data_IF_401862959441
#
_entry.id   IF_401862959441
#
_cell.length_a   1.000
_cell.length_b   1.000
_cell.length_c   1.000
_cell.angle_alpha   90.00
_cell.angle_beta   90.00
_cell.angle_gamma   90.00
#
_symmetry.space_group_name_H-M   'P 1'
#
loop_
_entity.id
_entity.type
_entity.pdbx_description
1 polymer ?
#
# COMPACT_ATOMS: atom_id res chain seq x y z
N UNK A 1 0.71 -1.24 -21.76
CA UNK A 1 2.17 -1.13 -21.53
C UNK A 1 2.91 -2.07 -20.46
N UNK A 2 4.07 -2.31 -20.54
CA UNK A 2 4.53 -2.57 -19.17
C UNK A 2 5.44 -1.69 -18.37
N UNK A 3 5.14 -2.14 -17.41
CA UNK A 3 6.11 -1.23 -16.55
C UNK A 3 6.98 -1.24 -15.92
N UNK A 4 8.29 -2.12 -16.46
CA UNK A 4 9.54 -2.25 -16.80
C UNK A 4 10.08 -0.64 -17.33
N UNK A 5 9.26 -0.65 -18.55
CA UNK A 5 9.83 0.28 -19.38
C UNK A 5 9.93 1.85 -18.67
N UNK A 6 8.85 2.00 -17.33
CA UNK A 6 9.18 2.97 -17.39
C UNK A 6 10.28 3.22 -16.13
N UNK A 7 11.36 2.74 -15.93
CA UNK A 7 12.43 2.48 -15.05
C UNK A 7 12.82 3.36 -16.07
N UNK A 8 14.24 4.16 -14.63
CA UNK A 8 14.87 5.34 -15.31
C UNK A 8 16.01 4.57 -16.02
N UNK A 9 16.68 4.96 -17.27
CA UNK A 9 17.68 4.83 -18.50
C UNK A 9 19.08 4.50 -17.47
N UNK A 10 19.24 5.14 -16.46
CA UNK A 10 20.29 5.41 -15.66
C UNK A 10 20.92 4.19 -14.75
N UNK A 11 19.72 3.28 -14.44
CA UNK A 11 19.60 2.25 -13.64
C UNK A 11 20.49 1.03 -14.04
N UNK A 12 21.23 1.19 -15.22
CA UNK A 12 21.88 -0.03 -15.68
C UNK A 12 21.35 -1.22 -16.14
N UNK A 13 22.11 -2.53 -16.44
CA UNK A 13 21.25 -3.55 -16.57
C UNK A 13 21.37 -4.63 -15.71
N UNK A 14 22.60 -4.27 -14.95
CA UNK A 14 22.27 -5.26 -13.39
C UNK A 14 21.69 -4.29 -12.46
N UNK A 15 20.59 -4.81 -12.74
CA UNK A 15 19.07 -4.54 -11.77
C UNK A 15 18.28 -5.63 -11.42
N UNK A 16 17.91 -6.28 -10.01
CA UNK A 16 16.49 -6.86 -9.95
C UNK A 16 15.10 -6.46 -10.48
N UNK A 17 14.76 -7.17 -11.76
CA UNK A 17 13.52 -6.79 -11.97
C UNK A 17 12.03 -6.70 -11.69
N UNK A 18 12.21 -7.67 -10.57
CA UNK A 18 11.25 -7.81 -8.95
C UNK A 18 11.10 -7.02 -8.28
N UNK A 19 12.39 -6.43 -8.18
CA UNK A 19 12.70 -5.05 -6.65
C UNK A 19 12.25 -4.01 -7.93
N UNK A 20 12.58 -3.27 -8.79
CA UNK A 20 11.77 -2.20 -10.01
C UNK A 20 10.63 -2.36 -10.33
N UNK A 21 9.96 -3.57 -10.74
CA UNK A 21 8.69 -3.80 -10.47
C UNK A 21 7.71 -3.19 -9.54
N UNK A 22 8.52 -3.82 -8.38
CA UNK A 22 7.63 -3.85 -7.38
C UNK A 22 7.57 -2.13 -6.33
N UNK A 23 8.84 -1.88 -7.03
CA UNK A 23 8.75 -0.10 -6.80
C UNK A 23 7.93 0.55 -7.15
N UNK A 24 7.60 0.55 -8.69
CA UNK A 24 7.37 1.29 -9.45
C UNK A 24 5.58 0.98 -9.22
N UNK A 25 5.41 -0.33 -8.89
CA UNK A 25 3.92 -0.46 -8.31
C UNK A 25 3.59 0.11 -7.01
N UNK A 26 4.87 0.29 -5.99
CA UNK A 26 4.13 0.82 -4.62
C UNK A 26 4.13 2.10 -4.87
N UNK A 27 4.98 2.79 -6.13
CA UNK A 27 4.90 4.35 -6.04
C UNK A 27 3.85 4.62 -7.10
N UNK A 28 3.43 4.24 -7.54
CA UNK A 28 2.09 4.26 -8.35
C UNK A 28 0.54 4.25 -6.73
N UNK A 29 0.63 3.24 -6.19
CA UNK A 29 -0.20 3.08 -4.80
C UNK A 29 0.24 4.43 -3.85
N UNK A 30 1.19 4.60 -3.46
CA UNK A 30 1.79 5.62 -2.63
C UNK A 30 1.40 7.40 -3.26
N UNK A 31 1.47 7.29 -4.85
CA UNK A 31 0.59 8.19 -5.34
C UNK A 31 -1.01 8.12 -6.00
N UNK A 32 -1.74 7.48 -5.37
CA UNK A 32 -2.90 7.18 -5.40
C UNK A 32 -3.49 8.77 -5.01
N UNK A 33 -4.71 9.38 -6.24
CA UNK A 33 -5.41 10.29 -6.01
C UNK A 33 -6.63 10.60 -4.81
N UNK A 34 -6.86 9.42 -3.99
CA UNK A 34 -7.64 8.96 -3.00
C UNK A 34 -6.40 8.65 -1.89
N UNK A 35 -6.36 9.64 -0.96
CA UNK A 35 -5.56 9.60 0.08
C UNK A 35 -5.97 8.44 1.24
N UNK A 36 -7.03 7.83 1.43
CA UNK A 36 -6.70 6.56 2.48
C UNK A 36 -7.35 5.30 1.38
N UNK A 37 -6.41 5.54 0.16
CA UNK A 37 -5.91 4.43 -0.64
C UNK A 37 -4.61 4.47 -0.26
N UNK A 38 -3.97 5.02 -0.43
CA UNK A 38 -2.65 5.20 0.41
C UNK A 38 -2.09 4.10 1.38
N UNK A 39 -1.07 3.45 0.99
CA UNK A 39 -0.15 2.80 2.19
C UNK A 39 0.02 3.90 2.88
N UNK A 40 0.18 3.40 4.22
CA UNK A 40 0.62 3.84 5.62
C UNK A 40 2.07 3.93 5.15
N UNK A 41 3.01 4.47 6.38
CA UNK A 41 4.58 4.63 6.23
C UNK A 41 4.82 2.71 6.35
N UNK A 42 4.16 2.57 7.28
CA UNK A 42 4.81 1.14 8.49
C UNK A 42 4.62 0.13 6.84
N UNK A 43 3.35 0.11 6.39
CA UNK A 43 3.22 -1.06 5.39
C UNK A 43 4.16 -0.78 4.19
N UNK A 44 4.67 0.29 3.70
CA UNK A 44 5.67 1.24 2.95
C UNK A 44 7.04 0.35 3.21
N UNK A 45 6.64 0.40 4.63
CA UNK A 45 8.90 -0.08 4.22
C UNK A 45 8.33 -2.35 4.68
N UNK A 46 7.35 -2.27 4.95
CA UNK A 46 7.22 -3.76 4.98
C UNK A 46 7.42 -4.41 3.63
N UNK A 47 6.97 -3.81 2.46
CA UNK A 47 6.72 -3.95 0.81
C UNK A 47 8.75 -3.51 0.50
N UNK A 48 9.09 -2.92 1.16
CA UNK A 48 10.36 -2.51 0.89
C UNK A 48 11.57 -3.69 1.32
N UNK A 49 10.82 -3.95 2.59
CA UNK A 49 12.30 -4.96 3.13
C UNK A 49 11.47 -6.07 2.79
N UNK A 50 10.18 -6.26 1.52
CA UNK A 50 10.18 -7.93 1.88
C UNK A 50 9.45 -8.67 2.78
N UNK A 51 9.14 -7.90 3.80
CA UNK A 51 8.28 -8.70 4.69
C UNK A 51 7.06 -8.82 4.26
N UNK A 52 6.50 -8.24 3.72
CA UNK A 52 4.77 -8.20 2.60
C UNK A 52 5.10 -8.07 1.51
N UNK A 53 3.99 -9.03 0.46
CA UNK A 53 4.08 -9.19 -0.86
C UNK A 53 3.16 -7.53 -1.53
N UNK A 54 3.30 -6.86 -1.89
CA UNK A 54 2.21 -5.61 -2.92
C UNK A 54 0.62 -6.60 -3.26
N UNK A 55 0.17 -6.15 -3.06
CA UNK A 55 -1.33 -6.14 -3.43
C UNK A 55 -1.14 -6.40 -5.24
N UNK A 56 -2.31 -6.96 -5.81
CA UNK A 56 -2.01 -7.18 -7.26
C UNK A 56 -3.10 -5.88 -7.22
N UNK A 57 -2.07 -4.86 -8.05
CA UNK A 57 -2.73 -3.97 -8.91
C UNK A 57 -3.58 -4.02 -10.14
N UNK A 58 -4.72 -4.23 -9.93
CA UNK A 58 -5.56 -4.03 -11.11
C UNK A 58 -5.64 -2.91 -11.75
N UNK A 59 -5.74 -2.50 -13.27
CA UNK A 59 -6.12 -1.28 -13.62
C UNK A 59 -7.15 -0.38 -13.10
N UNK A 60 -7.84 -0.89 -12.32
CA UNK A 60 -9.47 -0.75 -11.73
C UNK A 60 -8.98 -0.49 -10.51
N UNK A 61 -8.36 -0.88 -9.86
CA UNK A 61 -7.74 -0.67 -8.52
C UNK A 61 -7.68 1.00 -8.29
N UNK A 62 -6.75 1.33 -9.50
CA UNK A 62 -6.14 2.06 -9.30
C UNK A 62 -6.78 3.55 -9.90
N UNK A 63 -8.24 3.17 -10.41
CA UNK A 63 -8.93 4.13 -10.77
C UNK A 63 -10.26 4.92 -9.76
N UNK A 64 -9.86 4.53 -8.13
CA UNK A 64 -10.91 4.78 -7.47
C UNK A 64 -11.68 3.70 -6.47
N UNK A 65 -11.90 2.87 -6.89
CA UNK A 65 -12.74 2.17 -6.07
C UNK A 65 -12.21 0.41 -6.03
N UNK A 66 -11.78 0.50 -4.78
CA UNK A 66 -11.68 -1.03 -4.40
C UNK A 66 -10.68 -1.26 -3.56
N UNK A 67 -9.26 -0.77 -3.29
CA UNK A 67 -8.36 -1.20 -2.24
C UNK A 67 -8.87 -1.32 -0.77
N UNK A 68 -9.67 -0.86 -0.14
CA UNK A 68 -10.49 -1.28 0.85
C UNK A 68 -11.01 -2.63 1.21
N UNK A 69 -11.15 -3.49 0.51
CA UNK A 69 -11.47 -4.86 0.33
C UNK A 69 -10.30 -6.00 0.85
N UNK A 70 -8.86 -5.02 0.24
CA UNK A 70 -7.67 -6.48 0.16
C UNK A 70 -7.27 -6.24 1.54
N UNK A 71 -6.83 -4.54 1.39
CA UNK A 71 -6.32 -3.97 3.23
C UNK A 71 -6.63 -4.20 4.17
N UNK A 72 -7.95 -4.36 4.18
CA UNK A 72 -8.44 -4.86 5.35
C UNK A 72 -8.31 -6.31 6.25
N UNK A 73 -8.20 -7.24 4.58
CA UNK A 73 -7.85 -8.51 4.99
C UNK A 73 -6.48 -8.88 6.26
N UNK A 74 -5.48 -8.01 5.34
CA UNK A 74 -3.94 -7.71 6.26
C UNK A 74 -4.64 -6.97 7.41
N UNK A 75 -5.30 -6.38 7.74
CA UNK A 75 -5.58 -5.27 8.97
C UNK A 75 -6.28 -6.82 9.89
N UNK A 76 -7.54 -7.32 9.61
CA UNK A 76 -7.89 -8.51 10.15
C UNK A 76 -7.56 -9.35 11.15
N UNK A 77 -6.26 -10.04 10.31
CA UNK A 77 -4.99 -10.74 11.18
C UNK A 77 -3.97 -9.82 11.88
N UNK A 78 -4.45 -8.72 12.05
CA UNK A 78 -3.71 -7.80 13.29
C UNK A 78 -4.45 -7.23 14.88
N UNK A 79 -5.70 -7.14 14.03
CA UNK A 79 -6.66 -6.52 15.15
C UNK A 79 -6.90 -7.92 16.02
N UNK A 80 -6.05 -8.64 16.55
CA UNK A 80 -6.46 -9.99 17.70
C UNK A 80 -5.81 -8.98 19.05
N UNK A 81 -5.91 -7.89 19.55
CA UNK A 81 -5.99 -7.33 20.81
C UNK A 81 -5.28 -6.06 20.25
N UNK A 82 -6.52 -5.21 21.04
CA UNK A 82 -6.53 -3.81 21.23
C UNK A 82 -7.72 -3.02 21.95
N UNK A 83 -7.70 -3.18 22.91
CA UNK A 83 -9.08 -2.33 23.33
C UNK A 83 -9.39 -1.30 22.98
N UNK A 84 -10.36 -1.19 22.20
CA UNK A 84 -11.07 0.71 22.24
C UNK A 84 -11.52 1.22 23.46
N UNK A 85 -10.74 2.18 23.98
CA UNK A 85 -11.71 2.77 25.43
C UNK A 85 -12.91 3.82 24.53
N UNK A 86 -13.87 3.76 25.06
CA UNK A 86 -14.99 4.08 24.69
C UNK A 86 -15.16 5.91 25.73
N UNK A 87 -14.45 6.80 24.78
CA UNK A 87 -14.57 8.19 25.34
C UNK A 87 -15.34 9.11 25.88
N UNK A 88 -16.36 8.75 26.84
CA UNK A 88 -17.74 9.60 27.46
C UNK A 88 -17.48 10.58 26.73
N UNK A 89 -17.80 11.34 26.09
CA UNK A 89 -18.31 12.66 25.92
C UNK A 89 -19.69 13.38 26.57
N UNK A 90 -19.72 13.18 28.39
CA UNK A 90 -21.15 13.28 28.69
C UNK A 90 -20.70 14.79 29.01
N UNK A 91 -21.03 16.29 28.47
CA UNK A 91 -21.58 17.45 28.38
C UNK A 91 -22.08 17.70 29.69
N UNK A 92 -21.43 18.23 30.72
CA UNK A 92 -21.63 18.85 31.90
C UNK A 92 -22.61 19.96 31.45
N UNK A 93 -23.79 20.32 32.51
CA UNK A 93 -24.93 21.20 32.64
C UNK A 93 -24.46 22.67 32.80
#
# INVERSE_FOLDING_TARGET
GNILDAKDPNIGSEYDESEVEMVLKLGLLCSHSDPHARPTMKQVLNYLNGDAMLPDLSPFDLRGNGIYNRLSEFSMTYTGGSSMVDSILSGGR
#
